data_IF_901902284305
#
_entry.id   IF_901902284305
#
_cell.length_a   1.000
_cell.length_b   1.000
_cell.length_c   1.000
_cell.angle_alpha   90.00
_cell.angle_beta   90.00
_cell.angle_gamma   90.00
#
_symmetry.space_group_name_H-M   'P 1'
#
loop_
_entity.id
_entity.type
_entity.pdbx_description
1 polymer ?
#
# COMPACT_ATOMS: atom_id res chain seq x y z
N UNK A 1 -6.85 -21.17 -12.35
CA UNK A 1 -7.98 -21.06 -12.53
C UNK A 1 -8.31 -19.79 -10.53
N UNK A 2 -8.12 -18.84 -10.95
CA UNK A 2 -8.55 -18.16 -10.00
C UNK A 2 -10.20 -17.88 -9.88
N UNK A 3 -10.86 -18.14 -8.73
CA UNK A 3 -11.72 -18.10 -8.24
C UNK A 3 -12.84 -16.54 -8.23
N UNK A 4 -13.44 -16.58 -8.83
CA UNK A 4 -14.52 -15.00 -8.64
C UNK A 4 -14.48 -15.08 -7.34
N UNK A 5 -14.37 -13.73 -7.10
CA UNK A 5 -14.22 -13.10 -5.44
C UNK A 5 -16.04 -13.57 -5.23
N UNK A 6 -16.84 -13.64 -6.06
CA UNK A 6 -18.05 -13.36 -5.73
C UNK A 6 -18.78 -14.99 -5.03
N UNK A 7 -17.55 -15.75 -5.13
CA UNK A 7 -17.64 -17.83 -4.82
C UNK A 7 -16.94 -17.61 -3.26
N UNK A 8 -16.33 -16.91 -2.68
CA UNK A 8 -15.77 -17.00 -1.99
C UNK A 8 -16.71 -17.33 -0.22
N UNK A 9 -15.80 -18.71 0.02
CA UNK A 9 -16.78 -18.93 1.49
C UNK A 9 -16.35 -18.01 2.64
N UNK A 10 -17.44 -17.59 3.27
CA UNK A 10 -16.90 -16.76 4.26
C UNK A 10 -16.83 -17.43 5.68
N UNK A 11 -15.82 -17.71 6.35
CA UNK A 11 -15.62 -18.11 7.77
C UNK A 11 -15.57 -17.75 8.65
N UNK A 12 -16.44 -17.17 9.51
CA UNK A 12 -17.09 -16.60 10.57
C UNK A 12 -15.67 -17.25 11.79
N UNK A 13 -15.13 -16.25 12.24
CA UNK A 13 -13.66 -16.53 13.28
C UNK A 13 -14.70 -16.19 15.01
N UNK A 14 -15.02 -15.52 15.06
CA UNK A 14 -16.13 -15.57 16.08
C UNK A 14 -16.70 -16.24 17.15
N UNK A 15 -16.81 -17.63 16.90
CA UNK A 15 -16.81 -18.92 17.55
C UNK A 15 -15.63 -19.05 18.10
N UNK A 16 -14.68 -18.63 17.75
CA UNK A 16 -13.05 -19.30 18.46
C UNK A 16 -12.40 -18.10 19.25
N UNK A 17 -13.49 -17.27 19.59
CA UNK A 17 -13.18 -16.68 20.92
C UNK A 17 -12.07 -16.13 20.85
N UNK A 18 -11.14 -15.98 19.70
CA UNK A 18 -9.40 -15.77 19.70
C UNK A 18 -9.23 -13.94 20.37
N UNK A 19 -9.08 -14.05 21.36
CA UNK A 19 -8.54 -12.50 22.14
C UNK A 19 -7.35 -11.83 21.05
N UNK A 20 -7.14 -10.91 20.72
CA UNK A 20 -6.01 -9.42 20.16
C UNK A 20 -4.85 -10.16 21.02
N UNK A 21 -4.06 -9.93 20.07
CA UNK A 21 -2.78 -10.54 20.22
C UNK A 21 -2.18 -12.23 20.35
N UNK A 22 -3.39 -12.63 19.62
CA UNK A 22 -3.03 -13.90 19.55
C UNK A 22 -3.01 -14.22 17.71
N UNK A 23 -2.14 -15.87 17.24
CA UNK A 23 -2.26 -16.11 15.73
C UNK A 23 -3.16 -17.01 15.62
N UNK A 24 -3.35 -16.97 14.70
CA UNK A 24 -4.20 -17.81 13.67
C UNK A 24 -2.99 -18.74 12.33
N UNK A 25 -3.91 -20.41 12.44
CA UNK A 25 -3.11 -20.87 11.50
C UNK A 25 -4.06 -20.94 10.54
N UNK A 26 -4.44 -20.90 9.44
CA UNK A 26 -4.91 -21.21 8.77
C UNK A 26 -3.95 -22.29 7.41
N UNK A 27 -5.47 -23.40 7.11
CA UNK A 27 -4.73 -24.10 5.96
C UNK A 27 -5.83 -24.71 5.22
N UNK A 28 -5.44 -24.76 3.91
CA UNK A 28 -6.83 -25.35 2.88
C UNK A 28 -6.84 -26.55 2.65
N UNK A 29 -7.44 -27.65 3.23
CA UNK A 29 -7.28 -28.92 2.49
C UNK A 29 -8.05 -29.49 1.43
N UNK A 30 -7.64 -29.51 0.07
CA UNK A 30 -8.77 -29.62 -0.84
C UNK A 30 -8.79 -31.20 -1.03
N UNK A 31 -10.23 -31.88 -1.02
CA UNK A 31 -10.28 -33.43 -1.22
C UNK A 31 -11.17 -33.74 -2.53
N UNK A 32 -10.34 -34.40 -3.57
CA UNK A 32 -11.64 -35.02 -4.97
C UNK A 32 -13.20 -36.00 -4.21
N UNK A 33 -13.86 -36.57 -5.19
CA UNK A 33 -14.09 -37.12 -5.37
C UNK A 33 -14.44 -38.59 -5.91
N UNK A 34 -12.74 -38.77 -6.10
CA UNK A 34 -12.09 -39.71 -6.51
C UNK A 34 -12.34 -41.32 -5.82
N UNK A 35 -13.90 -41.75 -6.42
CA UNK A 35 -14.08 -43.27 -5.74
C UNK A 35 -13.20 -44.77 -6.01
N UNK A 36 -12.40 -44.54 -7.00
CA UNK A 36 -11.65 -45.47 -7.07
C UNK A 36 -10.49 -46.47 -5.91
N UNK A 37 -10.17 -47.87 -6.78
CA UNK A 37 -9.45 -47.83 -5.25
C UNK A 37 -8.32 -47.61 -4.82
N UNK A 38 -7.63 -47.09 -3.51
CA UNK A 38 -6.92 -46.09 -2.65
C UNK A 38 -7.65 -44.72 -2.10
N UNK A 39 -8.73 -44.77 -2.49
CA UNK A 39 -9.59 -43.73 -1.95
C UNK A 39 -9.09 -42.03 -2.92
N UNK A 40 -10.02 -41.07 -2.31
CA UNK A 40 -9.72 -40.10 -2.87
C UNK A 40 -8.63 -38.78 -2.47
N UNK A 41 -8.09 -38.19 -3.60
CA UNK A 41 -6.73 -37.60 -3.51
C UNK A 41 -7.06 -36.18 -2.46
N UNK A 42 -6.01 -35.87 -1.90
CA UNK A 42 -5.60 -34.87 -0.82
C UNK A 42 -5.02 -34.10 -1.23
N UNK A 43 -4.77 -32.71 -1.17
CA UNK A 43 -3.93 -32.02 -1.08
C UNK A 43 -4.08 -30.85 -0.33
N UNK A 44 -3.03 -30.13 0.17
CA UNK A 44 -2.89 -29.31 1.25
C UNK A 44 -2.04 -28.26 0.83
N UNK A 45 -3.09 -27.23 1.07
CA UNK A 45 -2.32 -25.79 0.46
C UNK A 45 -0.98 -25.38 1.24
N UNK A 46 -0.72 -24.40 1.58
CA UNK A 46 0.28 -23.28 2.08
C UNK A 46 -0.17 -22.92 3.34
N UNK A 47 0.52 -23.02 4.41
CA UNK A 47 -0.36 -22.45 5.81
C UNK A 47 0.15 -21.09 6.09
N UNK A 48 -1.09 -20.39 6.01
CA UNK A 48 -1.06 -19.00 6.55
C UNK A 48 -0.90 -18.53 7.82
N UNK A 49 -0.41 -17.81 8.32
CA UNK A 49 -0.12 -16.61 9.84
C UNK A 49 -1.07 -16.11 9.72
N UNK A 50 -1.49 -15.54 10.43
CA UNK A 50 -2.53 -14.49 11.02
C UNK A 50 -2.62 -13.98 12.17
N UNK A 51 -1.84 -12.65 12.11
CA UNK A 51 -2.02 -12.11 13.50
C UNK A 51 -3.54 -11.52 13.77
N UNK A 52 -4.12 -11.70 15.20
CA UNK A 52 -5.48 -11.22 16.03
C UNK A 52 -5.03 -9.89 16.17
N UNK A 53 -5.56 -9.05 15.86
CA UNK A 53 -5.40 -7.09 16.34
C UNK A 53 -6.47 -6.52 16.56
N UNK A 54 -6.58 -5.52 17.06
CA UNK A 54 -8.13 -4.69 17.39
C UNK A 54 -7.86 -3.87 16.32
N UNK A 55 -9.21 -3.14 16.24
CA UNK A 55 -9.51 -2.21 14.70
C UNK A 55 -8.70 -1.21 15.12
N UNK A 56 -8.19 -0.76 16.06
CA UNK A 56 -7.59 0.82 16.23
C UNK A 56 -6.14 0.04 15.50
N UNK A 57 -5.48 -1.02 15.80
CA UNK A 57 -4.36 -1.50 15.74
C UNK A 57 -4.14 -1.90 14.03
N UNK A 58 -5.00 -2.60 13.69
CA UNK A 58 -5.25 -2.81 12.17
C UNK A 58 -5.00 -1.22 11.84
N UNK A 59 -5.95 -0.20 11.91
CA UNK A 59 -5.60 0.74 11.42
C UNK A 59 -4.42 1.61 11.01
N UNK A 60 -4.17 1.35 11.90
CA UNK A 60 -2.22 2.08 12.61
C UNK A 60 -1.26 1.42 11.62
N UNK A 61 -1.77 0.07 11.26
CA UNK A 61 -0.85 -0.68 11.06
C UNK A 61 -1.10 -0.24 9.41
N UNK A 62 -2.37 0.10 8.96
CA UNK A 62 -2.72 0.22 7.59
C UNK A 62 -2.29 1.49 6.99
N UNK A 63 -2.13 2.63 8.33
CA UNK A 63 -1.71 4.16 7.66
C UNK A 63 -0.36 4.37 7.90
N UNK A 64 0.43 3.75 8.89
CA UNK A 64 1.50 3.31 8.41
C UNK A 64 2.64 2.59 7.02
N UNK A 65 1.49 1.50 6.91
CA UNK A 65 2.03 1.11 5.39
C UNK A 65 1.85 2.21 4.19
N UNK A 66 0.60 3.16 4.40
CA UNK A 66 0.07 4.14 3.59
C UNK A 66 1.50 5.38 3.53
N UNK A 67 1.72 5.83 4.35
CA UNK A 67 3.32 6.86 4.86
C UNK A 67 4.40 6.08 3.83
N UNK A 68 4.34 4.46 4.41
CA UNK A 68 5.89 4.51 3.40
C UNK A 68 5.48 4.19 1.66
N UNK A 69 4.32 3.75 1.24
CA UNK A 69 3.99 4.02 0.18
C UNK A 69 4.06 5.21 -0.88
N UNK A 70 3.52 6.16 0.26
CA UNK A 70 3.48 7.79 -0.02
C UNK A 70 5.03 8.14 -0.40
N UNK A 71 5.85 7.94 0.85
CA UNK A 71 7.41 8.13 0.72
C UNK A 71 8.31 7.87 -0.39
N UNK A 72 7.75 6.02 -0.88
CA UNK A 72 8.43 5.80 -1.86
C UNK A 72 7.76 6.12 -3.57
N UNK A 73 6.52 6.39 -3.46
CA UNK A 73 5.95 6.95 -4.54
C UNK A 73 6.69 8.77 -4.87
N UNK A 74 6.67 9.94 -3.80
CA UNK A 74 7.76 10.63 -4.00
C UNK A 74 9.26 10.61 -4.17
N UNK A 75 10.39 9.48 -4.07
CA UNK A 75 11.48 9.10 -4.50
C UNK A 75 11.07 8.55 -5.92
N UNK A 76 9.76 7.87 -6.79
CA UNK A 76 10.06 8.06 -8.17
C UNK A 76 9.57 9.06 -8.71
N UNK A 77 9.08 10.38 -7.84
CA UNK A 77 8.73 11.88 -8.49
C UNK A 77 10.18 12.09 -8.53
N UNK A 78 11.01 12.33 -7.79
CA UNK A 78 12.42 13.24 -7.58
C UNK A 78 13.37 12.57 -8.42
N UNK A 79 13.10 10.97 -8.65
CA UNK A 79 14.08 10.14 -10.00
C UNK A 79 13.62 10.43 -11.11
N UNK A 80 12.32 10.91 -11.51
CA UNK A 80 11.88 11.65 -12.42
C UNK A 80 12.19 12.64 -13.04
N UNK A 81 11.83 13.92 -12.04
CA UNK A 81 12.38 15.40 -12.06
C UNK A 81 13.51 15.30 -12.28
N UNK A 82 14.69 14.51 -11.74
CA UNK A 82 16.14 14.66 -11.58
C UNK A 82 16.69 14.13 -12.79
N UNK A 83 15.94 13.18 -13.81
CA UNK A 83 16.32 12.89 -15.15
C UNK A 83 15.67 14.04 -16.10
N UNK A 84 14.67 14.37 -15.75
CA UNK A 84 14.29 15.62 -16.33
C UNK A 84 15.14 17.03 -16.77
N UNK A 85 15.56 17.00 -15.76
CA UNK A 85 16.58 18.33 -15.36
C UNK A 85 17.93 18.30 -16.07
N UNK A 86 18.51 16.48 -15.60
CA UNK A 86 19.51 16.40 -16.54
C UNK A 86 19.33 16.38 -18.06
N UNK A 87 18.24 16.18 -18.59
CA UNK A 87 18.24 16.50 -20.39
C UNK A 87 17.90 18.17 -20.49
N UNK A 88 17.50 19.06 -20.00
CA UNK A 88 17.49 20.17 -19.95
C UNK A 88 19.01 21.20 -19.86
N UNK A 89 19.82 20.56 -19.11
CA UNK A 89 21.05 21.14 -18.89
C UNK A 89 21.67 21.33 -19.98
N UNK A 90 22.75 22.68 -20.37
CA UNK A 90 23.31 22.95 -21.04
C UNK A 90 24.36 21.42 -21.58
N UNK A 91 24.31 21.49 -22.79
CA UNK A 91 25.43 20.61 -23.35
C UNK A 91 26.93 20.23 -23.11
N UNK A 92 27.31 19.83 -21.82
CA UNK A 92 28.32 19.34 -21.19
C UNK A 92 29.18 18.07 -22.29
N UNK A 93 30.14 17.64 -21.93
CA UNK A 93 30.71 16.32 -22.90
C UNK A 93 29.72 15.40 -22.08
N UNK A 94 28.67 14.78 -22.20
CA UNK A 94 28.07 13.82 -21.34
C UNK A 94 26.58 13.47 -22.06
N UNK A 95 26.00 13.72 -22.95
CA UNK A 95 24.73 13.72 -23.57
C UNK A 95 24.14 12.42 -24.01
N UNK A 96 25.32 11.64 -24.28
CA UNK A 96 25.38 9.96 -24.69
C UNK A 96 24.80 9.04 -23.37
N UNK A 97 25.07 9.55 -22.27
CA UNK A 97 24.35 8.74 -20.80
C UNK A 97 22.72 9.34 -20.71
N UNK A 98 22.54 10.65 -20.77
CA UNK A 98 21.93 11.41 -20.41
C UNK A 98 20.11 10.46 -21.09
N UNK A 99 20.14 10.10 -22.02
CA UNK A 99 19.12 9.78 -22.77
C UNK A 99 18.63 8.46 -22.01
N UNK A 100 19.91 7.33 -22.00
CA UNK A 100 19.56 6.29 -21.02
C UNK A 100 19.17 6.50 -19.75
N UNK A 101 19.56 7.10 -19.03
CA UNK A 101 18.93 7.51 -17.36
C UNK A 101 17.78 8.25 -17.52
N UNK A 102 16.86 8.95 -18.49
CA UNK A 102 15.69 9.12 -19.19
C UNK A 102 14.90 7.67 -18.99
N UNK A 103 14.85 7.15 -19.98
CA UNK A 103 14.66 5.48 -19.86
C UNK A 103 14.51 4.43 -18.83
N UNK A 104 15.29 4.69 -17.61
CA UNK A 104 15.46 3.64 -16.49
C UNK A 104 14.89 4.75 -15.68
N UNK A 105 14.94 5.91 -15.25
CA UNK A 105 13.99 6.69 -14.37
C UNK A 105 12.44 6.58 -14.35
N UNK A 106 12.13 6.46 -16.10
CA UNK A 106 10.76 5.88 -16.24
C UNK A 106 10.24 4.64 -16.20
N UNK A 107 11.13 3.73 -16.55
CA UNK A 107 10.89 2.47 -16.09
C UNK A 107 10.47 1.85 -14.65
N UNK A 108 11.47 2.55 -14.28
CA UNK A 108 11.15 2.84 -12.33
C UNK A 108 10.25 3.48 -12.26
N UNK A 109 10.03 4.95 -12.32
CA UNK A 109 8.49 5.14 -12.28
C UNK A 109 7.15 4.68 -12.48
N UNK A 110 7.46 3.56 -13.61
CA UNK A 110 6.39 2.61 -13.98
C UNK A 110 6.30 1.47 -13.24
N UNK A 111 6.91 0.54 -12.73
CA UNK A 111 7.08 -0.39 -11.87
C UNK A 111 6.53 0.20 -10.50
N UNK A 112 7.02 0.74 -10.09
CA UNK A 112 6.48 2.07 -8.40
C UNK A 112 5.32 2.34 -8.73
N UNK A 113 4.74 2.85 -9.80
CA UNK A 113 3.29 3.23 -9.84
C UNK A 113 2.46 2.07 -9.74
N UNK A 114 2.80 1.37 -10.61
CA UNK A 114 1.87 -0.14 -10.74
C UNK A 114 1.86 -0.49 -9.25
N UNK A 115 3.03 -1.12 -8.54
CA UNK A 115 3.32 -1.87 -7.26
C UNK A 115 2.52 -1.07 -6.63
N UNK A 116 2.75 0.36 -6.03
CA UNK A 116 1.86 1.03 -5.46
C UNK A 116 -0.08 1.05 -5.01
N UNK A 117 -0.08 0.69 -6.28
CA UNK A 117 -1.79 0.81 -7.02
C UNK A 117 -1.81 -0.65 -6.46
N UNK A 118 -1.40 -1.86 -6.40
CA UNK A 118 -1.24 -2.61 -6.54
C UNK A 118 -1.39 -2.87 -4.67
N UNK A 119 -0.63 -2.01 -4.20
CA UNK A 119 -0.79 -2.40 -2.57
C UNK A 119 -1.68 -1.22 -1.95
N UNK A 120 -2.20 -0.27 -2.62
CA UNK A 120 -3.45 0.44 -2.25
C UNK A 120 -4.94 -0.93 -2.20
N UNK A 121 -4.50 -1.13 -3.43
CA UNK A 121 -6.12 -2.14 -3.41
C UNK A 121 -5.56 -3.48 -2.63
N UNK A 122 -4.45 -3.19 -1.88
CA UNK A 122 -4.11 -4.28 -1.10
C UNK A 122 -4.86 -4.05 0.56
N UNK A 123 -4.57 -2.61 0.78
CA UNK A 123 -5.27 -2.12 1.62
C UNK A 123 -6.55 -2.03 1.48
N UNK A 124 -6.77 -1.75 0.72
CA UNK A 124 -8.44 -1.75 0.49
C UNK A 124 -9.46 -3.28 1.30
N UNK A 125 -8.97 -4.37 0.30
CA UNK A 125 -9.09 -5.57 0.63
C UNK A 125 -8.43 -5.92 2.24
N UNK A 126 -7.94 -5.65 2.48
CA UNK A 126 -7.67 -5.95 4.21
C UNK A 126 -8.78 -4.72 5.17
N UNK A 127 -9.19 -3.95 4.77
CA UNK A 127 -10.39 -2.98 5.08
C UNK A 127 -12.07 -3.43 5.07
N UNK A 128 -11.91 -4.16 4.07
CA UNK A 128 -13.11 -4.90 3.38
C UNK A 128 -13.08 -5.99 4.05
N UNK A 129 -12.18 -6.92 4.51
CA UNK A 129 -12.14 -8.41 4.71
C UNK A 129 -12.52 -8.32 6.77
N UNK A 130 -12.00 -7.11 6.84
CA UNK A 130 -11.95 -6.52 8.36
C UNK A 130 -13.30 -5.85 8.78
N UNK A 131 -14.23 -5.89 8.09
CA UNK A 131 -15.39 -4.60 7.63
C UNK A 131 -15.17 -3.10 8.58
N UNK A 132 -13.84 -2.51 7.93
CA UNK A 132 -13.68 -1.33 8.43
C UNK A 132 -13.33 -0.70 7.54
N UNK A 133 -14.37 -0.83 5.97
CA UNK A 133 -14.48 -0.32 4.96
C UNK A 133 -15.49 1.04 5.08
N UNK A 134 -15.39 2.73 4.89
CA UNK A 134 -16.22 2.69 4.76
C UNK A 134 -16.20 3.64 2.99
N UNK A 135 -17.36 4.07 2.72
CA UNK A 135 -17.35 4.51 1.42
C UNK A 135 -16.74 5.65 0.84
N UNK A 136 -15.99 6.34 1.68
CA UNK A 136 -15.39 7.58 1.42
C UNK A 136 -13.72 7.28 1.40
N UNK A 137 -13.48 6.22 2.03
CA UNK A 137 -12.43 5.73 2.19
C UNK A 137 -11.98 4.34 1.32
N UNK A 138 -13.16 3.54 0.74
CA UNK A 138 -13.11 3.05 -0.38
C UNK A 138 -12.89 4.03 -2.14
N UNK A 139 -13.69 5.09 -2.20
CA UNK A 139 -13.22 5.77 -3.12
C UNK A 139 -12.07 6.23 -3.19
N UNK A 140 -11.73 7.28 -2.05
CA UNK A 140 -10.01 7.28 -1.82
C UNK A 140 -9.22 6.39 -2.29
N UNK A 141 -9.06 5.28 -2.11
CA UNK A 141 -8.04 4.50 -1.81
C UNK A 141 -8.36 3.68 -3.59
N UNK A 142 -9.30 3.46 -3.93
CA UNK A 142 -9.77 2.81 -5.36
C UNK A 142 -9.71 4.08 -6.55
N UNK A 143 -10.39 5.13 -6.35
CA UNK A 143 -11.12 6.05 -7.19
C UNK A 143 -9.83 7.37 -7.53
N UNK A 144 -9.06 7.66 -6.74
CA UNK A 144 -8.49 8.74 -6.59
C UNK A 144 -7.08 7.88 -6.18
N UNK A 145 -6.88 7.09 -6.31
CA UNK A 145 -5.33 6.70 -6.08
C UNK A 145 -5.27 5.51 -6.54
N UNK A 146 -5.59 4.32 -6.65
CA UNK A 146 -5.13 2.82 -7.36
C UNK A 146 -5.36 3.36 -9.03
N UNK A 147 -6.30 3.33 -8.67
CA UNK A 147 -7.12 3.65 -10.40
C UNK A 147 -6.32 4.74 -11.10
N UNK A 148 -6.32 5.72 -10.63
CA UNK A 148 -4.93 6.91 -11.64
C UNK A 148 -3.40 6.61 -11.39
N UNK A 149 -3.25 5.45 -10.50
CA UNK A 149 -1.83 5.67 -10.56
C UNK A 149 -1.64 4.03 -11.32
N UNK A 150 -2.66 3.78 -11.77
CA UNK A 150 -3.12 2.06 -12.67
C UNK A 150 -2.83 2.81 -14.14
N UNK A 151 -3.56 4.05 -14.47
CA UNK A 151 -3.78 4.37 -15.51
C UNK A 151 -2.37 5.44 -15.79
N UNK A 152 -1.63 5.62 -14.93
CA UNK A 152 -0.61 6.66 -15.30
C UNK A 152 0.48 5.57 -15.58
N UNK A 153 0.98 4.40 -14.98
CA UNK A 153 1.62 3.49 -15.76
C UNK A 153 1.33 2.61 -17.15
N UNK A 154 -0.08 2.56 -17.39
CA UNK A 154 -0.41 1.57 -18.67
C UNK A 154 -0.34 2.98 -20.14
N UNK A 155 -0.64 4.01 -19.64
CA UNK A 155 -0.70 4.57 -20.59
C UNK A 155 0.45 6.02 -20.73
N UNK A 156 0.63 6.57 -19.48
CA UNK A 156 1.38 8.13 -19.86
C UNK A 156 2.80 7.64 -19.65
N UNK A 157 3.49 7.00 -18.60
CA UNK A 157 4.68 6.32 -18.30
C UNK A 157 5.13 5.35 -19.48
N UNK A 158 4.60 4.51 -19.85
CA UNK A 158 4.71 3.77 -21.10
C UNK A 158 4.66 4.27 -22.07
N UNK A 159 3.70 5.38 -22.58
CA UNK A 159 3.95 6.27 -23.34
C UNK A 159 5.36 7.58 -24.03
N UNK A 160 5.54 7.64 -22.20
CA UNK A 160 6.91 8.50 -22.10
C UNK A 160 7.98 7.24 -22.51
N UNK A 161 8.28 6.50 -22.10
CA UNK A 161 8.85 5.46 -22.27
C UNK A 161 9.25 4.94 -24.00
N UNK A 162 8.27 5.37 -24.75
CA UNK A 162 8.20 5.17 -25.90
C UNK A 162 9.08 6.67 -26.65
N UNK A 163 8.47 7.59 -26.04
CA UNK A 163 9.22 8.69 -26.43
C UNK A 163 10.77 8.70 -26.26
N UNK A 164 11.35 8.31 -24.92
CA UNK A 164 12.40 8.23 -24.53
C UNK A 164 13.36 7.35 -25.18
N UNK A 165 12.97 6.46 -25.87
CA UNK A 165 13.36 5.08 -26.88
C UNK A 165 13.62 6.04 -28.13
N UNK A 166 12.72 6.44 -28.83
CA UNK A 166 12.40 7.84 -29.70
C UNK A 166 14.06 8.49 -29.45
N UNK A 167 13.56 9.25 -28.74
CA UNK A 167 15.13 10.39 -28.63
C UNK A 167 16.47 9.93 -28.35
N UNK A 168 16.41 8.98 -28.27
CA UNK A 168 17.42 8.01 -27.96
C UNK A 168 17.87 7.69 -29.09
N UNK A 169 17.56 7.61 -30.46
CA UNK A 169 17.69 7.20 -32.07
C UNK A 169 17.83 8.52 -32.36
N UNK A 170 17.17 9.22 -32.07
CA UNK A 170 17.37 10.43 -32.95
C UNK A 170 17.14 12.10 -32.01
N UNK A 171 18.57 12.27 -31.63
CA UNK A 171 18.90 13.37 -29.86
C UNK A 171 18.24 14.67 -30.33
N UNK A 172 18.81 15.10 -32.01
CA UNK A 172 18.74 16.44 -32.60
C UNK A 172 17.52 16.71 -32.62
N UNK A 173 16.21 16.06 -32.79
CA UNK A 173 14.81 16.44 -33.22
C UNK A 173 13.85 15.77 -31.95
N UNK A 174 14.23 15.34 -30.77
CA UNK A 174 13.28 14.73 -29.79
C UNK A 174 13.58 15.50 -28.41
N UNK A 175 13.90 16.32 -28.47
CA UNK A 175 14.74 17.15 -26.86
C UNK A 175 13.46 18.06 -26.59
N UNK A 176 12.80 18.86 -27.00
CA UNK A 176 12.46 19.34 -26.53
C UNK A 176 10.28 18.82 -26.08
N UNK A 177 10.29 17.90 -26.88
CA UNK A 177 9.09 17.19 -27.08
C UNK A 177 9.24 16.46 -26.15
N UNK A 178 10.14 15.78 -25.50
CA UNK A 178 10.46 14.57 -24.77
C UNK A 178 10.20 15.72 -23.38
N UNK A 179 10.95 16.52 -23.17
CA UNK A 179 10.99 17.48 -22.20
C UNK A 179 9.29 17.83 -21.55
N UNK A 180 8.56 18.31 -22.85
CA UNK A 180 7.42 18.49 -22.54
C UNK A 180 6.32 17.61 -22.02
N UNK A 181 6.81 16.09 -22.58
CA UNK A 181 6.22 14.79 -22.17
C UNK A 181 6.70 15.08 -20.63
N UNK A 182 7.42 14.67 -20.44
CA UNK A 182 8.42 14.40 -18.44
C UNK A 182 7.32 15.66 -17.93
N UNK A 183 7.26 16.62 -17.95
CA UNK A 183 6.63 17.84 -17.34
C UNK A 183 5.38 17.37 -17.52
N UNK A 184 4.30 17.12 -18.34
CA UNK A 184 3.35 16.58 -17.90
C UNK A 184 2.84 15.57 -17.31
N UNK A 185 4.13 14.43 -17.65
CA UNK A 185 3.77 13.11 -16.68
C UNK A 185 3.96 13.49 -14.95
N UNK A 186 4.92 14.27 -14.96
CA UNK A 186 5.50 14.93 -13.62
C UNK A 186 4.31 15.50 -13.13
N UNK A 187 3.74 16.25 -13.78
CA UNK A 187 2.51 17.20 -13.21
C UNK A 187 1.18 16.03 -12.75
N UNK A 188 0.91 14.99 -13.69
CA UNK A 188 0.13 14.15 -13.07
C UNK A 188 0.57 13.31 -11.74
N UNK A 189 2.10 12.94 -11.75
CA UNK A 189 2.12 12.29 -10.46
C UNK A 189 1.78 12.92 -9.04
N UNK A 190 2.48 14.45 -9.50
CA UNK A 190 2.36 14.99 -8.43
C UNK A 190 0.80 15.54 -7.93
N UNK A 191 -0.06 15.34 -9.27
CA UNK A 191 -1.36 15.59 -8.68
C UNK A 191 -2.06 14.50 -7.79
N UNK A 192 -1.70 12.76 -8.39
CA UNK A 192 -2.00 11.82 -7.66
C UNK A 192 -1.07 11.84 -5.67
N UNK A 193 -0.05 11.91 -5.85
CA UNK A 193 0.50 12.43 -4.96
C UNK A 193 -0.30 13.32 -3.39
N UNK A 194 -0.92 14.17 -4.31
CA UNK A 194 -1.45 15.54 -3.67
C UNK A 194 -2.81 14.89 -2.99
N UNK A 195 -3.20 13.86 -3.79
CA UNK A 195 -4.88 13.22 -3.41
C UNK A 195 -4.34 12.30 -1.78
N UNK A 196 -2.83 11.66 -1.76
CA UNK A 196 -2.39 10.87 -0.87
C UNK A 196 -2.50 11.77 0.12
N UNK A 197 -1.94 13.38 0.04
CA UNK A 197 -1.45 14.08 1.07
C UNK A 197 -2.54 14.72 1.70
N UNK A 198 -3.35 14.88 0.73
CA UNK A 198 -5.32 16.10 1.24
C UNK A 198 -5.70 15.11 2.23
N UNK A 199 -5.63 13.96 2.10
CA UNK A 199 -6.72 12.68 3.08
C UNK A 199 -6.06 12.11 4.52
N UNK A 200 -4.52 12.80 4.56
CA UNK A 200 -4.06 12.20 5.87
C UNK A 200 -4.21 12.81 6.63
N UNK A 201 -4.66 14.35 6.66
CA UNK A 201 -4.68 15.66 7.22
C UNK A 201 -5.82 15.76 7.35
N UNK A 202 -7.23 14.88 7.07
CA UNK A 202 -8.43 14.46 7.87
C UNK A 202 -8.66 13.44 8.79
N UNK A 203 -7.74 12.48 8.54
CA UNK A 203 -7.34 11.14 9.42
C UNK A 203 -6.65 11.78 10.25
N UNK A 204 -5.56 12.47 9.98
CA UNK A 204 -4.72 12.73 11.21
C UNK A 204 -6.06 13.75 12.79
N UNK A 205 -6.52 14.47 12.16
CA UNK A 205 -7.56 15.01 13.10
C UNK A 205 -8.06 14.09 13.82
N UNK A 206 -9.08 13.31 13.01
CA UNK A 206 -9.38 12.19 13.73
C UNK A 206 -9.09 11.50 14.67
N UNK A 207 -7.48 11.13 14.80
CA UNK A 207 -7.10 10.38 15.45
C UNK A 207 -6.13 10.95 16.12
N UNK A 208 -6.16 12.54 16.01
CA UNK A 208 -5.86 13.34 17.59
C UNK A 208 -7.38 13.59 18.45
N UNK A 209 -8.38 13.49 17.83
CA UNK A 209 -9.49 13.64 18.45
C UNK A 209 -9.63 11.72 19.44
N UNK A 210 -9.24 11.10 18.91
CA UNK A 210 -9.05 9.40 19.22
C UNK A 210 -7.94 9.16 20.06
N UNK A 211 -6.49 10.24 20.00
CA UNK A 211 -5.80 9.76 21.04
C UNK A 211 -6.03 10.13 22.43
N UNK A 212 -6.76 11.64 22.61
CA UNK A 212 -7.39 11.49 23.81
C UNK A 212 -8.29 10.36 24.60
N UNK A 213 -8.71 9.71 24.09
CA UNK A 213 -9.50 8.29 24.73
C UNK A 213 -8.34 7.46 24.69
N UNK A 214 -7.33 6.81 23.88
CA UNK A 214 -6.72 5.52 24.47
C UNK A 214 -5.70 6.52 25.67
N UNK A 215 -4.85 7.54 25.66
CA UNK A 215 -4.47 8.02 26.63
C UNK A 215 -5.55 7.82 27.90
N UNK A 216 -6.62 8.26 28.16
CA UNK A 216 -7.56 7.64 29.00
C UNK A 216 -7.52 6.37 29.50
N UNK A 217 -7.55 5.50 28.94
CA UNK A 217 -7.52 3.84 29.16
C UNK A 217 -6.02 3.49 29.34
N UNK A 218 -4.62 4.44 29.03
CA UNK A 218 -3.77 3.67 29.07
C UNK A 218 -3.50 4.33 30.49
N UNK A 219 -3.85 5.52 31.24
CA UNK A 219 -3.83 6.10 32.54
C UNK A 219 -4.68 4.88 33.30
N UNK A 220 -6.19 4.31 33.16
CA UNK A 220 -6.90 3.96 33.71
C UNK A 220 -6.40 2.70 34.28
N UNK A 221 -5.57 1.89 33.30
CA UNK A 221 -5.05 0.69 33.05
C UNK A 221 -4.10 0.90 34.56
N UNK A 222 -3.30 1.53 33.95
CA UNK A 222 -2.09 1.92 34.93
C UNK A 222 -2.47 2.06 36.30
N UNK A 223 -3.70 2.93 36.73
CA UNK A 223 -3.60 3.14 38.05
C UNK A 223 -4.61 1.78 38.84
N UNK A 224 -5.00 0.86 37.86
CA UNK A 224 -5.75 -0.20 38.57
C UNK A 224 -4.64 -1.01 38.54
N UNK A 225 -3.68 -1.47 37.87
CA UNK A 225 -2.37 -2.03 38.29
C UNK A 225 -1.86 -1.88 39.44
N UNK A 226 -1.53 -0.29 39.54
CA UNK A 226 -0.65 0.45 40.68
C UNK A 226 -1.20 -0.23 42.27
N UNK A 227 -3.14 -0.05 41.91
CA UNK A 227 -3.68 -0.60 43.09
C UNK A 227 -3.79 -1.84 43.87
N UNK A 228 -4.10 -2.61 42.56
CA UNK A 228 -3.73 -4.47 42.58
C UNK A 228 -2.17 -4.59 43.59
N UNK A 229 -1.03 -3.56 42.70
CA UNK A 229 0.22 -3.96 43.17
C UNK A 229 0.33 -3.35 44.86
N UNK A 230 -0.28 -2.09 45.33
CA UNK A 230 -0.17 -1.65 46.47
C UNK A 230 -1.33 -2.33 47.90
N UNK A 231 -2.46 -2.91 46.90
CA UNK A 231 -3.07 -4.55 47.80
C UNK A 231 -2.43 -5.25 48.12
N UNK A 232 -1.39 -5.75 47.19
CA UNK A 232 -0.77 -7.18 47.27
C UNK A 232 0.13 -6.55 48.82
N UNK A 233 1.04 -5.93 48.39
CA UNK A 233 2.22 -5.60 49.28
C UNK A 233 1.58 -4.96 50.34
N UNK A 234 0.17 -4.27 51.15
CA UNK A 234 -0.52 -3.98 52.27
C UNK A 234 -0.52 -5.10 53.25
N UNK A 235 -1.09 -6.42 52.15
CA UNK A 235 -1.44 -7.80 52.98
C UNK A 235 -0.65 -8.92 53.03
N UNK A 236 1.03 -8.56 52.53
CA UNK A 236 2.06 -9.59 52.55
C UNK A 236 2.91 -8.31 53.80
N UNK A 237 2.52 -7.15 54.29
CA UNK A 237 3.39 -6.78 55.33
C UNK A 237 2.58 -7.28 56.47
N UNK A 238 3.24 -7.86 57.82
CA UNK A 238 2.93 -8.49 58.74
C UNK A 238 2.33 -6.98 60.04
#
# INVERSE_FOLDING_TARGET
>A
MILPPETAEVVALEPLGIAAGKRVEVTVVARDRCGLEGGPNVTRGDTWTLDVVTPEALQAMLEAREVLLRRRYQAAIDDLAQARERLVAPAGAGRSADGDHGSEATARATGEAREIAAAFRGIHRELANNQLLSTDVETRLLAQIAAPLERLADEDLTGLARACRAAAADPAAGGAVLTRRMDAVLARMRAILERMLELESLNEVIERLRGVIRVQEEIRSDTLERQKRRGREALESP
#
